data_IF_773704276669
#
_entry.id   IF_773704276669
#
_cell.length_a   1.000
_cell.length_b   1.000
_cell.length_c   1.000
_cell.angle_alpha   90.00
_cell.angle_beta   90.00
_cell.angle_gamma   90.00
#
_symmetry.space_group_name_H-M   'P 1'
#
loop_
_entity.id
_entity.type
_entity.pdbx_description
1 polymer ?
#
# COMPACT_ATOMS: atom_id res chain seq x y z
N UNK A 1 -3.78 21.07 -19.52
CA UNK A 1 -4.12 20.14 -19.58
C UNK A 1 -4.60 19.28 -18.62
N UNK A 2 -5.51 19.84 -17.64
CA UNK A 2 -6.07 19.16 -16.70
C UNK A 2 -5.72 17.65 -16.51
N UNK A 3 -5.41 17.08 -15.60
CA UNK A 3 -5.19 15.54 -15.15
C UNK A 3 -6.19 15.62 -14.24
N UNK A 4 -7.23 14.99 -15.05
CA UNK A 4 -8.43 14.53 -14.23
C UNK A 4 -8.50 13.46 -13.48
N UNK A 5 -8.19 13.54 -12.18
CA UNK A 5 -8.43 12.41 -11.10
C UNK A 5 -8.89 11.13 -11.67
N UNK A 6 -7.98 10.14 -11.97
CA UNK A 6 -8.53 8.86 -12.91
C UNK A 6 -8.39 8.31 -11.66
N UNK A 7 -9.89 7.63 -11.35
CA UNK A 7 -9.96 6.59 -10.17
C UNK A 7 -10.30 5.62 -11.21
N UNK A 8 -9.04 4.34 -10.60
CA UNK A 8 -9.34 3.30 -11.45
C UNK A 8 -9.42 1.94 -10.25
N UNK A 9 -10.70 1.47 -10.81
CA UNK A 9 -11.16 0.23 -9.73
C UNK A 9 -11.49 -0.71 -10.67
N UNK A 10 -10.64 -1.96 -10.19
CA UNK A 10 -10.12 -3.01 -10.70
C UNK A 10 -10.50 -4.09 -9.89
N UNK A 11 -11.73 -4.61 -10.13
CA UNK A 11 -12.09 -5.95 -9.24
C UNK A 11 -10.93 -7.21 -9.79
N UNK A 12 -10.74 -8.04 -8.90
CA UNK A 12 -10.04 -9.05 -9.13
C UNK A 12 -10.16 -9.85 -8.37
N UNK A 13 -10.57 -11.27 -9.01
CA UNK A 13 -11.26 -12.55 -8.54
C UNK A 13 -10.29 -13.60 -8.92
N UNK A 14 -9.67 -14.26 -8.14
CA UNK A 14 -8.78 -15.17 -8.03
C UNK A 14 -7.49 -15.26 -8.71
N UNK A 15 -6.62 -15.85 -8.34
CA UNK A 15 -5.07 -16.76 -8.53
C UNK A 15 -4.31 -15.33 -9.72
N UNK A 16 -4.53 -14.52 -10.30
CA UNK A 16 -4.28 -13.62 -11.17
C UNK A 16 -3.34 -12.33 -10.28
N UNK A 17 -2.18 -12.42 -10.77
CA UNK A 17 -0.86 -11.22 -10.58
C UNK A 17 -1.49 -10.04 -11.79
N UNK A 18 -1.74 -9.02 -10.47
CA UNK A 18 -1.60 -7.85 -11.88
C UNK A 18 -0.75 -7.06 -11.34
N UNK A 19 -0.55 -5.98 -12.21
CA UNK A 19 0.77 -4.74 -12.30
C UNK A 19 -0.14 -3.49 -12.95
N UNK A 20 -1.42 -2.60 -12.47
CA UNK A 20 -1.55 -1.25 -13.23
C UNK A 20 -0.14 -0.37 -12.49
N UNK A 21 0.12 0.16 -13.95
CA UNK A 21 0.35 1.25 -14.00
C UNK A 21 -0.13 2.49 -14.46
N UNK A 22 -0.06 3.67 -13.47
CA UNK A 22 -0.29 4.93 -13.32
C UNK A 22 0.70 6.35 -13.50
N UNK A 23 0.88 7.32 -14.00
CA UNK A 23 1.66 8.24 -14.60
C UNK A 23 0.79 9.56 -14.52
N UNK A 24 1.49 10.74 -13.78
CA UNK A 24 1.05 11.61 -13.54
C UNK A 24 0.73 12.27 -12.34
N UNK A 25 -0.07 14.01 -12.51
CA UNK A 25 -0.17 14.94 -11.32
C UNK A 25 -1.29 14.23 -10.61
N UNK A 26 -1.56 14.04 -9.50
CA UNK A 26 -3.08 14.10 -8.98
C UNK A 26 -3.79 12.56 -8.92
N UNK A 27 -3.10 11.65 -9.60
CA UNK A 27 -3.95 10.17 -9.69
C UNK A 27 -4.16 8.81 -8.73
N UNK A 28 -5.08 8.39 -8.60
CA UNK A 28 -5.32 8.05 -7.56
C UNK A 28 -5.93 6.27 -8.00
N UNK A 29 -5.35 5.06 -7.32
CA UNK A 29 -5.80 3.59 -7.86
C UNK A 29 -6.29 3.10 -6.45
N UNK A 30 -7.85 2.65 -6.41
CA UNK A 30 -8.27 1.74 -5.27
C UNK A 30 -8.89 0.26 -6.07
N UNK A 31 -7.70 -0.43 -6.25
CA UNK A 31 -7.88 -2.01 -6.49
C UNK A 31 -9.21 -2.62 -5.95
N UNK A 32 -9.73 -3.83 -5.69
CA UNK A 32 -10.56 -4.45 -4.92
C UNK A 32 -9.97 -5.91 -5.11
N UNK A 33 -9.86 -6.93 -4.27
CA UNK A 33 -9.11 -8.12 -4.30
C UNK A 33 -10.00 -8.87 -3.17
N UNK A 34 -10.34 -9.98 -3.81
CA UNK A 34 -11.09 -10.87 -3.18
C UNK A 34 -11.10 -11.95 -3.36
N UNK A 35 -10.13 -13.15 -2.59
CA UNK A 35 -10.43 -14.31 -2.74
C UNK A 35 -9.00 -15.46 -2.49
N UNK A 36 -8.46 -16.17 -2.31
CA UNK A 36 -7.12 -17.01 -2.48
C UNK A 36 -6.05 -17.01 -3.25
N UNK A 37 -5.20 -16.39 -2.73
CA UNK A 37 -3.38 -16.54 -3.41
C UNK A 37 -3.32 -15.25 -4.54
N UNK A 38 -4.22 -14.29 -4.38
CA UNK A 38 -3.96 -12.92 -5.33
C UNK A 38 -3.08 -12.16 -5.04
N UNK A 39 -2.30 -11.59 -5.54
CA UNK A 39 -1.20 -10.74 -6.01
C UNK A 39 -1.09 -9.17 -6.88
N UNK A 40 -1.14 -7.97 -5.90
CA UNK A 40 -0.97 -7.07 -6.57
C UNK A 40 -0.05 -6.17 -6.71
N UNK A 41 0.79 -5.67 -7.75
CA UNK A 41 1.90 -4.84 -7.43
C UNK A 41 1.41 -3.24 -8.34
N UNK A 42 1.02 -2.44 -8.01
CA UNK A 42 0.40 -1.57 -8.08
C UNK A 42 1.55 -0.45 -8.83
N UNK A 43 1.78 0.07 -9.76
CA UNK A 43 3.44 1.18 -10.17
C UNK A 43 2.50 2.78 -10.39
N UNK A 44 2.79 3.32 -9.14
CA UNK A 44 2.36 4.93 -9.20
C UNK A 44 3.27 6.01 -9.08
N UNK A 45 3.16 6.90 -10.33
CA UNK A 45 4.44 8.10 -10.26
C UNK A 45 4.12 9.30 -10.48
N UNK A 46 4.17 9.83 -9.66
CA UNK A 46 3.96 11.65 -10.16
C UNK A 46 3.66 12.07 -8.68
N UNK A 47 3.47 14.07 -8.89
CA UNK A 47 3.33 14.70 -7.59
C UNK A 47 1.63 14.47 -7.19
N UNK A 48 1.31 14.03 -5.73
CA UNK A 48 0.33 14.27 -4.79
C UNK A 48 -0.92 12.83 -5.41
N UNK A 49 -0.39 11.44 -6.20
CA UNK A 49 -1.22 10.43 -6.15
C UNK A 49 -1.34 9.42 -4.93
N UNK A 50 -2.49 8.75 -4.74
CA UNK A 50 -2.78 7.73 -4.00
C UNK A 50 -3.34 6.89 -4.30
N UNK A 51 -2.75 5.45 -3.23
CA UNK A 51 -3.30 4.02 -3.90
C UNK A 51 -3.80 3.55 -1.94
N UNK A 52 -5.36 3.03 -2.44
CA UNK A 52 -6.06 2.55 -1.22
C UNK A 52 -6.45 1.03 -1.30
N UNK A 53 -5.62 0.33 -1.67
CA UNK A 53 -5.80 -0.91 -2.05
C UNK A 53 -7.02 -1.75 -0.45
N UNK A 54 -7.79 -2.27 -1.10
CA UNK A 54 -8.74 -3.20 -0.20
C UNK A 54 -9.17 -4.80 -0.82
N UNK A 55 -8.25 -5.25 0.17
CA UNK A 55 -7.78 -7.12 -0.21
C UNK A 55 -8.45 -7.70 1.33
N UNK A 56 -9.04 -8.53 0.79
CA UNK A 56 -9.94 -9.65 1.75
C UNK A 56 -9.81 -11.55 1.11
N UNK A 57 -9.04 -12.07 2.05
CA UNK A 57 -9.08 -13.44 1.41
C UNK A 57 -7.83 -14.37 2.22
N UNK A 58 -7.16 -15.46 1.60
CA UNK A 58 -6.36 -16.54 2.27
C UNK A 58 -5.41 -16.27 1.49
N UNK A 59 -4.05 -15.68 2.08
CA UNK A 59 -2.26 -16.28 1.33
C UNK A 59 -2.32 -14.88 0.27
N UNK A 60 -3.13 -13.75 0.02
CA UNK A 60 -2.96 -12.72 -1.01
C UNK A 60 -1.18 -11.74 -0.44
N UNK A 61 -1.04 -11.03 -1.01
CA UNK A 61 0.00 -9.87 -1.58
C UNK A 61 -0.47 -8.72 -2.20
N UNK A 62 0.35 -7.69 -1.34
CA UNK A 62 0.55 -6.25 -2.33
C UNK A 62 1.33 -5.48 -2.64
N UNK A 63 2.06 -5.34 -3.71
CA UNK A 63 3.73 -4.89 -3.05
C UNK A 63 3.13 -3.63 -4.00
N UNK A 64 3.15 -2.12 -3.63
CA UNK A 64 2.93 -1.12 -4.45
C UNK A 64 4.27 -0.50 -4.60
N UNK A 65 4.91 0.20 -5.72
CA UNK A 65 5.76 1.16 -5.71
C UNK A 65 5.04 2.70 -6.51
N UNK A 66 5.73 3.40 -5.33
CA UNK A 66 4.95 4.74 -5.08
C UNK A 66 6.84 5.53 -5.22
N UNK A 67 6.50 6.60 -6.92
CA UNK A 67 7.82 7.50 -6.82
C UNK A 67 6.86 8.82 -6.72
N UNK A 68 7.55 10.03 -6.16
CA UNK A 68 7.42 11.08 -6.46
C UNK A 68 6.82 11.98 -4.77
N UNK A 69 6.33 13.39 -5.34
CA UNK A 69 5.96 13.83 -4.20
C UNK A 69 5.08 13.88 -3.71
N UNK A 70 4.44 13.96 -2.60
CA UNK A 70 3.21 13.89 -1.42
C UNK A 70 2.24 12.83 -1.97
N UNK A 71 2.57 11.67 -2.56
CA UNK A 71 1.95 11.02 -2.57
C UNK A 71 1.35 9.48 -1.47
N UNK A 72 -0.02 8.75 -1.40
CA UNK A 72 0.31 8.01 -0.04
C UNK A 72 -0.17 6.69 -0.55
N UNK A 73 0.33 5.95 0.57
CA UNK A 73 -0.71 4.18 0.38
C UNK A 73 -1.79 4.49 2.06
N UNK A 74 -2.38 3.88 1.51
CA UNK A 74 -4.01 3.47 2.35
C UNK A 74 -4.61 2.06 2.57
N UNK A 75 -3.53 0.92 2.69
CA UNK A 75 -4.28 -0.29 2.41
C UNK A 75 -4.97 -0.92 3.19
N UNK A 76 -5.99 -1.41 3.16
CA UNK A 76 -6.87 -2.24 4.40
C UNK A 76 -6.45 -3.84 3.71
N UNK A 77 -6.25 -4.20 4.43
CA UNK A 77 -5.69 -6.04 4.36
C UNK A 77 -6.54 -6.54 5.79
N UNK A 78 -7.23 -7.80 5.62
CA UNK A 78 -8.23 -8.32 5.74
C UNK A 78 -7.80 -9.69 5.44
N UNK A 79 -8.06 -11.29 6.51
CA UNK A 79 -8.04 -12.25 6.38
C UNK A 79 -7.04 -12.97 6.36
N UNK A 80 -6.37 -14.10 6.20
CA UNK A 80 -5.72 -15.04 6.70
C UNK A 80 -4.03 -15.37 6.00
N UNK A 81 -2.82 -14.69 6.49
CA UNK A 81 -2.17 -15.22 5.47
C UNK A 81 -1.06 -14.30 4.67
N UNK A 82 -1.89 -12.64 4.31
CA UNK A 82 -1.65 -11.91 3.71
C UNK A 82 -0.64 -11.02 3.86
N UNK A 83 -0.15 -10.26 2.91
CA UNK A 83 1.45 -9.56 2.96
C UNK A 83 1.60 -8.11 2.32
N UNK A 84 1.89 -7.47 3.07
CA UNK A 84 2.28 -6.17 2.75
C UNK A 84 3.37 -5.77 2.29
N UNK A 85 3.89 -4.81 1.50
CA UNK A 85 5.36 -4.54 0.88
C UNK A 85 5.69 -3.65 0.20
N UNK A 86 4.99 -2.39 0.50
CA UNK A 86 4.93 -1.16 0.30
C UNK A 86 6.62 -0.69 -0.11
N UNK A 87 6.86 -0.07 -1.21
CA UNK A 87 8.21 0.74 -2.01
C UNK A 87 7.72 1.57 -1.86
N UNK A 88 8.24 3.04 -1.15
CA UNK A 88 8.08 4.45 -1.27
C UNK A 88 9.05 5.17 -1.51
N UNK A 89 9.13 6.15 -2.49
CA UNK A 89 10.33 6.49 -2.63
C UNK A 89 9.74 8.46 -3.29
N UNK A 90 10.57 9.52 -2.38
CA UNK A 90 10.20 10.63 -2.90
C UNK A 90 10.11 11.84 -1.78
N UNK A 91 9.85 13.13 -1.51
CA UNK A 91 9.34 13.84 -0.71
C UNK A 91 7.76 13.85 0.04
N UNK A 92 7.47 14.03 0.73
CA UNK A 92 6.16 13.89 1.57
C UNK A 92 5.58 12.66 1.47
N UNK A 93 5.82 11.66 1.25
CA UNK A 93 4.63 10.32 1.10
C UNK A 93 4.13 9.46 2.54
N UNK A 94 3.49 9.46 3.01
CA UNK A 94 3.03 8.39 3.60
C UNK A 94 2.01 7.28 3.76
N UNK A 95 2.34 6.15 4.68
CA UNK A 95 1.65 5.14 4.94
C UNK A 95 1.19 4.44 5.94
N UNK A 96 -0.20 4.25 5.83
CA UNK A 96 -1.12 4.18 6.54
C UNK A 96 -2.15 2.71 6.45
N UNK A 97 -1.10 1.39 6.51
CA UNK A 97 -1.64 0.24 6.75
C UNK A 97 -2.80 -0.19 7.71
N UNK A 98 -4.18 -0.23 7.27
CA UNK A 98 -4.60 -0.97 8.41
C UNK A 98 -4.26 -2.71 8.37
N UNK A 99 -4.42 -3.35 9.06
CA UNK A 99 -4.47 -5.06 9.30
C UNK A 99 -4.76 -5.69 10.23
N UNK A 100 -6.21 -6.27 9.76
CA UNK A 100 -6.57 -7.39 10.66
C UNK A 100 -6.63 -8.59 10.12
N UNK A 101 -6.70 -9.46 11.21
CA UNK A 101 -6.97 -10.87 10.71
C UNK A 101 -5.27 -11.77 11.32
N UNK A 102 -5.09 -13.30 10.43
CA UNK A 102 -4.55 -14.31 11.34
C UNK A 102 -3.23 -14.43 10.33
N UNK A 103 -2.15 -13.91 11.11
CA UNK A 103 -0.37 -14.99 9.98
C UNK A 103 -0.19 -13.19 8.96
N UNK A 104 -0.91 -12.03 9.21
CA UNK A 104 -0.12 -10.94 8.35
C UNK A 104 1.36 -10.59 8.26
N UNK A 105 1.55 -10.10 7.00
CA UNK A 105 2.72 -9.28 7.08
C UNK A 105 2.88 -7.84 6.32
N UNK A 106 3.51 -6.88 7.07
CA UNK A 106 3.82 -5.80 6.78
C UNK A 106 5.76 -5.24 6.57
N UNK A 107 6.03 -5.26 5.90
CA UNK A 107 7.70 -4.83 5.31
C UNK A 107 7.38 -3.19 4.47
N UNK A 108 7.55 -2.68 4.89
CA UNK A 108 7.40 -1.28 4.48
C UNK A 108 8.75 -0.79 3.99
N UNK A 109 8.93 -0.79 2.46
CA UNK A 109 10.58 0.15 2.35
C UNK A 109 10.05 1.53 2.05
N UNK A 110 10.83 2.28 3.27
CA UNK A 110 10.01 3.86 2.93
C UNK A 110 11.39 4.59 2.77
N UNK A 111 11.86 5.32 1.65
CA UNK A 111 12.87 6.12 1.03
C UNK A 111 12.47 7.78 0.86
N UNK A 112 13.47 8.36 1.44
CA UNK A 112 13.19 9.82 1.13
C UNK A 112 13.30 10.76 2.32
N UNK A 113 12.29 11.98 1.25
CA UNK A 113 12.21 13.08 2.71
C UNK A 113 11.03 13.54 3.38
N UNK A 114 10.64 13.47 4.66
CA UNK A 114 9.62 13.87 5.02
C UNK A 114 8.28 12.83 4.83
N UNK A 115 8.64 10.96 4.83
CA UNK A 115 7.49 10.35 4.95
C UNK A 115 7.09 9.92 6.30
N UNK A 116 5.90 9.08 6.22
CA UNK A 116 5.48 8.35 7.25
C UNK A 116 5.07 7.09 7.13
N UNK A 117 5.08 6.40 8.48
CA UNK A 117 4.47 4.86 8.65
C UNK A 117 3.60 4.91 9.97
N UNK A 118 2.50 4.41 9.53
CA UNK A 118 1.27 4.79 10.92
C UNK A 118 0.82 3.33 10.53
N UNK A 119 1.28 2.54 10.64
CA UNK A 119 0.49 1.48 11.02
C UNK A 119 -0.75 0.74 12.02
N UNK A 120 -1.88 0.59 11.58
CA UNK A 120 -2.59 -0.07 12.76
C UNK A 120 -2.79 -1.84 12.30
N UNK A 121 -2.30 -2.07 13.45
CA UNK A 121 -2.39 -3.65 13.37
C UNK A 121 -3.53 -4.29 14.66
N UNK A 122 -4.38 -4.80 13.88
CA UNK A 122 -5.47 -6.32 15.21
C UNK A 122 -5.50 -7.42 14.41
N UNK A 123 -5.18 -8.19 15.51
CA UNK A 123 -5.63 -10.17 14.71
C UNK A 123 -4.10 -10.40 15.24
N UNK A 124 -4.32 -12.04 15.02
CA UNK A 124 -3.22 -12.75 15.66
C UNK A 124 -2.14 -13.05 14.78
N UNK A 125 -0.88 -12.61 15.12
CA UNK A 125 0.33 -13.47 14.45
C UNK A 125 0.69 -12.44 13.68
N UNK A 126 0.33 -11.16 13.31
CA UNK A 126 0.63 -10.33 12.20
C UNK A 126 2.01 -9.41 12.67
N UNK A 127 3.13 -9.22 11.96
CA UNK A 127 4.52 -8.92 12.45
C UNK A 127 4.24 -7.17 11.67
N UNK A 128 5.55 -6.33 11.85
CA UNK A 128 5.84 -5.14 11.34
C UNK A 128 7.24 -5.56 11.01
N UNK A 129 7.98 -5.18 10.19
CA UNK A 129 9.14 -4.86 9.94
C UNK A 129 9.55 -4.02 8.83
N UNK A 130 9.67 -2.76 9.65
CA UNK A 130 9.79 -1.49 8.71
C UNK A 130 11.11 -1.15 8.71
N UNK A 131 11.73 -0.50 7.19
CA UNK A 131 13.17 0.12 6.70
C UNK A 131 12.60 1.53 6.25
N UNK A 132 13.13 2.77 7.02
CA UNK A 132 12.94 3.64 6.42
C UNK A 132 14.41 4.22 6.94
N UNK A 133 14.43 5.09 5.41
CA UNK A 133 16.06 5.99 5.17
C UNK A 133 15.30 6.84 5.17
N UNK A 134 15.88 8.10 4.74
CA UNK A 134 16.06 9.79 4.38
C UNK A 134 15.37 10.28 5.81
N UNK A 135 15.56 11.83 5.59
CA UNK A 135 15.40 12.70 6.56
C UNK A 135 13.89 13.15 6.95
N UNK A 136 13.42 13.22 7.89
CA UNK A 136 12.27 13.58 8.63
C UNK A 136 11.18 12.85 8.44
N UNK A 137 11.43 11.09 8.34
CA UNK A 137 10.69 10.03 8.47
C UNK A 137 10.76 9.61 9.79
N UNK A 138 9.26 8.86 10.15
CA UNK A 138 9.01 8.82 11.56
C UNK A 138 8.07 7.57 11.47
N UNK A 139 7.80 6.45 12.77
CA UNK A 139 7.04 5.25 12.89
C UNK A 139 6.27 5.57 13.94
N UNK A 140 4.77 4.95 13.60
CA UNK A 140 4.08 5.41 14.59
C UNK A 140 3.19 4.29 14.75
N UNK A 141 3.42 3.09 15.46
CA UNK A 141 2.62 1.93 15.26
C UNK A 141 1.59 2.08 16.17
N UNK A 142 0.11 1.71 16.09
CA UNK A 142 -1.08 1.57 17.05
C UNK A 142 -1.64 -0.08 16.85
N UNK A 143 -1.23 -0.59 18.20
CA UNK A 143 -1.42 -1.83 18.17
C UNK A 143 -2.86 -1.78 18.92
N UNK A 144 -3.88 -3.00 18.18
CA UNK A 144 -5.24 -3.18 18.70
C UNK A 144 -5.51 -4.44 19.05
#
# INVERSE_FOLDING_TARGET
>A
MSLESVILIVDIFNYLALTPLLGGAGGGLTPLLGGAGGGLTPLLGGAGGGLTPLLGGAGGGLTPLLGGAGGGLTPLLGGAGGGLTPLLGGAGGGLTPLLGGAGGGLTPLLGGAGGGLTPLLGGAGGGLTPLLGGAGGGLTPLLG
#
